data_IF_475362144115
#
_entry.id   IF_475362144115
#
_cell.length_a   1.000
_cell.length_b   1.000
_cell.length_c   1.000
_cell.angle_alpha   90.00
_cell.angle_beta   90.00
_cell.angle_gamma   90.00
#
_symmetry.space_group_name_H-M   'P 1'
#
loop_
_entity.id
_entity.type
_entity.pdbx_description
1 polymer ?
#
# COMPACT_ATOMS: atom_id res chain seq x y z
N UNK A 1 7.15 -4.08 -35.68
CA UNK A 1 7.88 -3.74 -34.14
C UNK A 1 7.96 -2.07 -34.10
N UNK A 2 7.50 -1.55 -34.85
CA UNK A 2 7.83 -0.11 -34.20
C UNK A 2 6.76 0.78 -33.66
N UNK A 3 5.86 0.40 -33.12
CA UNK A 3 4.61 0.22 -32.80
C UNK A 3 4.24 0.56 -31.17
N UNK A 4 5.52 -0.40 -30.26
CA UNK A 4 4.83 -0.77 -28.73
C UNK A 4 5.46 0.28 -27.58
N UNK A 5 6.36 1.51 -28.24
CA UNK A 5 6.71 2.28 -27.51
C UNK A 5 6.01 3.12 -26.91
N UNK A 6 5.82 3.21 -25.71
CA UNK A 6 5.13 4.44 -24.54
C UNK A 6 5.46 5.96 -25.41
N UNK A 7 4.47 6.74 -26.05
CA UNK A 7 5.05 8.02 -26.55
C UNK A 7 5.57 8.84 -25.53
N UNK A 8 6.38 9.35 -25.93
CA UNK A 8 7.33 10.51 -24.68
C UNK A 8 7.00 10.90 -23.98
N UNK A 9 5.45 11.65 -24.38
CA UNK A 9 4.71 12.31 -23.09
C UNK A 9 4.20 11.82 -22.00
N UNK A 10 3.88 10.19 -22.43
CA UNK A 10 2.98 9.51 -21.33
C UNK A 10 4.34 8.75 -20.50
N UNK A 11 5.28 8.70 -21.08
CA UNK A 11 6.64 7.63 -20.70
C UNK A 11 6.91 8.08 -18.91
N UNK A 12 7.03 9.89 -18.73
CA UNK A 12 7.04 10.22 -17.57
C UNK A 12 5.57 9.88 -16.33
N UNK A 13 4.90 9.90 -16.64
CA UNK A 13 3.39 9.79 -16.08
C UNK A 13 3.61 8.55 -15.60
N UNK A 14 3.73 7.40 -16.57
CA UNK A 14 3.84 6.00 -16.23
C UNK A 14 5.16 5.65 -15.13
N UNK A 15 5.83 5.91 -15.82
CA UNK A 15 7.82 5.97 -14.62
C UNK A 15 7.07 6.53 -13.40
N UNK A 16 6.58 7.18 -12.99
CA UNK A 16 6.33 7.32 -11.51
C UNK A 16 5.40 6.57 -11.41
N UNK A 17 4.07 6.39 -11.60
CA UNK A 17 2.94 5.23 -11.49
C UNK A 17 3.70 4.09 -11.00
N UNK A 18 4.44 3.67 -11.49
CA UNK A 18 4.70 2.47 -11.66
C UNK A 18 5.69 2.00 -10.19
N UNK A 19 6.83 2.76 -10.34
CA UNK A 19 7.74 2.96 -9.65
C UNK A 19 6.96 3.45 -8.15
N UNK A 20 6.36 4.49 -7.51
CA UNK A 20 5.77 4.58 -6.73
C UNK A 20 4.77 3.53 -6.20
N UNK A 21 4.18 3.03 -6.82
CA UNK A 21 3.45 2.00 -6.75
C UNK A 21 3.77 0.89 -6.37
N UNK A 22 5.53 0.58 -6.73
CA UNK A 22 5.81 -0.45 -5.81
C UNK A 22 6.47 0.09 -4.57
N UNK A 23 7.20 1.31 -4.85
CA UNK A 23 7.90 1.28 -3.11
C UNK A 23 6.65 1.42 -2.23
N UNK A 24 5.68 1.80 -2.42
CA UNK A 24 4.88 1.67 -1.54
C UNK A 24 4.26 0.51 -1.00
N UNK A 25 3.74 -0.49 -2.04
CA UNK A 25 3.44 -1.99 -1.38
C UNK A 25 4.30 -2.20 -1.35
N UNK A 26 5.25 -2.79 -1.56
CA UNK A 26 6.64 -3.15 -1.10
C UNK A 26 6.83 -2.65 0.65
N UNK A 27 6.98 -1.76 0.82
CA UNK A 27 7.33 -1.02 1.91
C UNK A 27 5.97 -1.38 2.96
N UNK A 28 4.14 -1.12 2.06
CA UNK A 28 3.56 -1.89 3.31
C UNK A 28 4.12 -3.64 3.84
N UNK A 29 4.33 -4.24 2.62
CA UNK A 29 4.53 -5.48 2.75
C UNK A 29 5.21 -5.82 3.81
N UNK A 30 6.74 -5.56 3.45
CA UNK A 30 8.03 -5.54 4.75
C UNK A 30 7.17 -4.67 5.98
N UNK A 31 6.74 -3.24 5.91
CA UNK A 31 6.17 -3.23 7.80
C UNK A 31 5.39 -4.17 8.31
N UNK A 32 4.20 -4.76 7.27
CA UNK A 32 3.52 -5.58 8.01
C UNK A 32 4.07 -7.01 8.36
N UNK A 33 4.97 -7.52 7.70
CA UNK A 33 5.45 -8.61 7.81
C UNK A 33 6.68 -9.31 8.26
N UNK A 34 7.51 -7.62 8.25
CA UNK A 34 8.79 -7.89 8.92
C UNK A 34 8.95 -7.06 10.34
N UNK A 35 8.07 -6.35 10.43
CA UNK A 35 7.68 -6.06 12.00
C UNK A 35 7.55 -7.30 13.27
N UNK A 36 8.21 -7.05 14.50
CA UNK A 36 8.10 -7.97 15.57
C UNK A 36 7.15 -7.46 16.15
N UNK A 37 6.50 -6.40 15.86
CA UNK A 37 4.99 -5.91 16.90
C UNK A 37 4.22 -6.60 15.82
N UNK A 38 4.26 -6.81 14.23
CA UNK A 38 2.77 -7.38 13.59
C UNK A 38 3.03 -9.22 13.50
N UNK A 39 4.47 -9.31 13.83
CA UNK A 39 4.85 -10.58 14.08
C UNK A 39 3.81 -11.46 15.34
N UNK A 40 4.59 -10.92 16.37
CA UNK A 40 3.72 -10.75 17.69
C UNK A 40 2.49 -11.07 17.33
N UNK A 41 1.34 -9.73 16.99
CA UNK A 41 -0.09 -9.71 16.93
C UNK A 41 -0.37 -10.69 15.44
N UNK A 42 -0.25 -11.69 14.83
CA UNK A 42 -0.27 -12.44 13.99
C UNK A 42 0.13 -14.06 14.50
N UNK A 43 1.20 -13.71 15.36
CA UNK A 43 1.49 -14.88 16.13
C UNK A 43 -0.02 -15.45 17.14
N UNK A 44 -0.47 -14.02 18.19
CA UNK A 44 -1.65 -14.00 18.98
C UNK A 44 -2.74 -14.76 18.12
N UNK A 45 -2.91 -14.37 16.85
CA UNK A 45 -4.29 -14.93 16.34
C UNK A 45 -4.21 -16.36 15.68
N UNK A 46 -3.17 -16.61 14.99
CA UNK A 46 -2.98 -17.66 13.97
C UNK A 46 -2.27 -18.58 14.65
N UNK A 47 -1.12 -18.63 15.67
CA UNK A 47 0.35 -19.70 16.03
C UNK A 47 1.20 -19.18 15.27
N UNK A 48 1.65 -18.67 13.97
CA UNK A 48 2.36 -18.25 12.70
C UNK A 48 3.38 -17.61 13.47
N UNK A 49 4.65 -17.63 13.11
CA UNK A 49 6.02 -16.89 13.63
C UNK A 49 6.75 -17.36 12.41
N UNK A 50 7.77 -15.92 12.38
CA UNK A 50 8.80 -15.91 11.81
C UNK A 50 10.01 -14.83 12.25
N UNK A 51 11.22 -14.74 11.70
CA UNK A 51 12.24 -13.71 12.72
C UNK A 51 11.85 -12.64 11.80
N UNK A 52 12.07 -11.64 13.01
CA UNK A 52 12.03 -10.14 12.29
C UNK A 52 13.14 -9.31 12.12
N UNK A 53 12.71 -8.48 11.32
CA UNK A 53 13.88 -7.35 10.27
C UNK A 53 14.18 -5.99 11.46
N UNK A 54 15.80 -5.94 11.35
CA UNK A 54 16.19 -4.62 12.35
C UNK A 54 14.98 -3.67 12.34
N UNK A 55 14.41 -3.30 13.51
CA UNK A 55 13.47 -1.98 14.21
C UNK A 55 13.88 -0.80 13.32
N UNK A 56 15.05 -0.54 12.97
CA UNK A 56 15.58 1.07 12.52
C UNK A 56 15.41 0.65 11.14
N UNK A 57 15.39 -0.46 10.01
CA UNK A 57 15.44 -0.85 8.80
C UNK A 57 13.53 -0.34 8.44
N UNK A 58 12.93 -1.07 9.41
CA UNK A 58 11.48 -1.29 9.22
C UNK A 58 11.02 0.85 9.35
N UNK A 59 11.53 1.16 10.42
CA UNK A 59 11.33 2.62 10.24
C UNK A 59 11.73 3.08 9.08
N UNK A 60 12.76 3.41 8.79
CA UNK A 60 13.11 3.86 7.38
C UNK A 60 12.09 3.57 6.68
N UNK A 61 11.55 2.17 6.48
CA UNK A 61 11.07 1.88 5.10
C UNK A 61 9.53 2.09 5.55
N UNK A 62 9.10 2.22 6.64
CA UNK A 62 7.70 3.20 7.16
C UNK A 62 7.54 4.56 6.43
N UNK A 63 9.08 5.04 7.00
CA UNK A 63 9.05 6.82 6.69
C UNK A 63 9.33 6.90 4.89
N UNK A 64 9.76 6.07 4.36
CA UNK A 64 9.60 6.07 2.80
C UNK A 64 8.21 5.74 1.88
N UNK A 65 7.49 4.69 2.97
CA UNK A 65 6.22 4.21 2.41
C UNK A 65 5.79 5.47 2.95
N UNK A 66 5.40 6.11 3.67
CA UNK A 66 4.18 7.07 3.77
C UNK A 66 4.80 8.19 3.08
N UNK A 67 6.12 8.40 2.88
CA UNK A 67 6.51 9.63 2.18
C UNK A 67 6.22 9.00 0.37
N UNK A 68 6.09 8.31 0.27
CA UNK A 68 5.42 7.49 -1.24
C UNK A 68 3.96 7.58 -1.49
N UNK A 69 3.11 7.45 -0.24
CA UNK A 69 1.88 7.76 0.06
C UNK A 69 1.30 9.38 0.04
N UNK A 70 2.43 10.06 0.38
CA UNK A 70 1.86 11.49 0.32
C UNK A 70 2.39 11.74 -1.08
N UNK A 71 3.42 11.70 -1.58
CA UNK A 71 3.38 11.38 -2.99
C UNK A 71 2.99 11.15 -4.11
N UNK A 72 2.07 9.86 -3.97
CA UNK A 72 0.89 9.49 -4.73
C UNK A 72 -0.13 10.78 -3.90
N UNK A 73 -0.38 11.29 -3.30
CA UNK A 73 -1.91 12.27 -2.98
C UNK A 73 -1.61 13.62 -3.88
N UNK A 74 -0.20 13.96 -3.23
CA UNK A 74 0.15 15.43 -4.18
C UNK A 74 0.26 15.36 -5.51
N UNK A 75 0.26 14.45 -6.28
CA UNK A 75 0.50 14.30 -7.70
C UNK A 75 -0.51 14.07 -7.99
N UNK A 76 -2.10 13.14 -7.27
CA UNK A 76 -3.38 13.15 -7.73
C UNK A 76 -4.06 14.68 -7.56
N UNK A 77 -3.62 15.36 -6.98
CA UNK A 77 -4.28 16.64 -6.69
C UNK A 77 -3.94 17.55 -7.40
N UNK A 78 -2.52 17.39 -8.06
CA UNK A 78 -2.28 18.66 -8.64
C UNK A 78 -2.01 18.32 -10.66
N UNK A 79 -2.69 17.09 -10.58
CA UNK A 79 -2.74 16.58 -11.85
C UNK A 79 -4.14 17.00 -12.59
N UNK A 80 -4.04 17.64 -13.24
CA UNK A 80 -5.65 17.71 -13.62
C UNK A 80 -6.41 16.66 -13.94
N UNK A 81 -5.68 16.30 -14.80
CA UNK A 81 -5.90 14.31 -15.47
C UNK A 81 -6.61 13.57 -14.25
N UNK A 82 -5.57 13.48 -13.00
CA UNK A 82 -6.23 12.62 -11.50
C UNK A 82 -6.60 13.44 -11.28
N UNK A 83 -7.51 14.01 -10.83
CA UNK A 83 -8.31 15.06 -10.30
C UNK A 83 -9.34 15.18 -11.06
N UNK A 84 -9.61 14.77 -12.38
CA UNK A 84 -11.30 14.86 -12.41
C UNK A 84 -11.95 12.95 -12.52
N UNK A 85 -11.01 12.40 -12.48
CA UNK A 85 -11.23 10.58 -12.36
C UNK A 85 -10.59 10.62 -11.28
N UNK A 86 -10.42 11.12 -10.02
CA UNK A 86 -10.66 10.78 -8.58
C UNK A 86 -12.04 11.15 -8.15
N UNK A 87 -12.58 10.11 -6.97
CA UNK A 87 -13.65 10.61 -6.42
C UNK A 87 -13.51 10.31 -5.10
N UNK A 88 -14.45 10.27 -4.48
CA UNK A 88 -14.46 10.11 -3.08
C UNK A 88 -13.70 8.73 -2.47
N UNK A 89 -13.90 7.69 -3.20
CA UNK A 89 -13.22 6.47 -2.70
C UNK A 89 -11.86 6.46 -2.98
N UNK A 90 -11.25 7.12 -3.79
CA UNK A 90 -9.87 7.39 -4.13
C UNK A 90 -9.45 7.93 -3.26
N UNK A 91 -9.95 9.00 -2.34
CA UNK A 91 -9.21 9.64 -1.61
C UNK A 91 -9.53 8.70 -0.06
N UNK A 92 -10.83 8.79 -0.12
CA UNK A 92 -10.97 7.37 1.51
C UNK A 92 -9.84 6.18 1.87
N UNK A 93 -10.00 6.02 0.37
CA UNK A 93 -9.20 4.91 0.26
C UNK A 93 -7.67 4.43 0.75
N UNK A 94 -6.89 6.28 -0.08
CA UNK A 94 -5.43 6.92 0.20
C UNK A 94 -5.80 6.89 1.92
N UNK A 95 -6.91 7.42 2.77
CA UNK A 95 -6.73 8.16 3.56
C UNK A 95 -6.69 6.93 4.36
N UNK A 96 -7.30 5.68 4.64
CA UNK A 96 -7.43 4.74 5.12
C UNK A 96 -6.09 3.99 5.42
N UNK A 97 -5.28 3.81 4.51
CA UNK A 97 -4.60 2.97 4.09
C UNK A 97 -3.17 4.09 4.78
N UNK A 98 -3.20 5.25 4.34
CA UNK A 98 -2.23 5.96 4.88
C UNK A 98 -2.39 6.30 6.73
N UNK A 99 -3.41 6.01 7.31
CA UNK A 99 -3.51 5.98 8.55
C UNK A 99 -2.94 5.12 9.42
N UNK A 100 -3.10 3.85 8.96
CA UNK A 100 -2.31 2.59 9.87
C UNK A 100 -0.73 3.25 10.13
N UNK A 101 -0.20 3.16 8.86
CA UNK A 101 1.38 3.82 8.53
C UNK A 101 2.08 5.28 9.76
N UNK A 102 0.95 6.09 9.66
CA UNK A 102 1.17 7.01 10.20
C UNK A 102 1.49 7.11 11.67
N UNK A 103 0.22 6.67 11.84
CA UNK A 103 0.12 5.81 13.14
C UNK A 103 0.64 4.78 14.00
N UNK A 104 1.52 3.96 12.97
CA UNK A 104 2.15 3.33 13.88
C UNK A 104 3.90 3.79 13.63
N UNK A 105 4.22 4.31 12.94
CA UNK A 105 5.19 5.67 13.14
C UNK A 105 5.29 6.12 14.07
N UNK A 106 3.85 6.98 14.66
CA UNK A 106 3.98 7.81 15.70
C UNK A 106 4.28 6.86 17.05
N UNK A 107 3.30 5.68 17.05
CA UNK A 107 3.73 4.76 18.42
C UNK A 107 5.17 4.48 18.55
N UNK A 108 5.75 4.17 17.74
CA UNK A 108 7.26 3.71 17.54
C UNK A 108 8.36 4.79 17.55
N UNK A 109 7.41 5.81 17.41
CA UNK A 109 8.57 6.80 17.83
C UNK A 109 8.39 8.31 19.13
N UNK A 110 7.06 7.25 19.52
CA UNK A 110 6.44 8.09 21.07
C UNK A 110 6.22 9.63 20.69
N UNK A 111 5.56 9.74 19.60
CA UNK A 111 5.35 11.13 19.47
C UNK A 111 3.90 11.22 19.30
N UNK A 112 3.72 12.46 19.91
CA UNK A 112 2.43 13.46 20.36
C UNK A 112 1.86 12.98 21.21
N UNK A 113 1.42 11.76 21.82
CA UNK A 113 1.05 11.17 22.55
C UNK A 113 1.30 10.40 23.92
N UNK A 114 0.61 10.07 24.85
CA UNK A 114 1.32 8.45 25.17
C UNK A 114 1.12 7.05 24.41
N UNK A 115 2.09 6.16 25.05
CA UNK A 115 1.95 5.54 24.03
C UNK A 115 0.63 4.25 23.83
N UNK A 116 0.21 4.40 24.68
CA UNK A 116 -1.07 3.73 24.91
C UNK A 116 -2.35 4.04 24.07
N UNK A 117 -2.07 5.55 24.38
CA UNK A 117 -3.26 6.44 23.08
C UNK A 117 -2.66 6.09 21.83
N UNK A 118 -1.40 6.45 21.73
CA UNK A 118 -0.84 5.96 20.08
C UNK A 118 -1.35 4.73 19.57
N UNK A 119 -0.74 3.51 20.47
CA UNK A 119 -1.09 2.31 19.89
C UNK A 119 -2.53 2.13 19.97
N UNK A 120 -3.42 2.74 20.72
CA UNK A 120 -5.35 2.87 20.75
C UNK A 120 -5.34 3.05 19.43
N UNK A 121 -4.61 4.22 18.94
CA UNK A 121 -5.10 4.60 17.21
C UNK A 121 -4.80 4.09 16.27
N UNK A 122 -3.67 3.37 16.58
CA UNK A 122 -2.91 2.41 15.44
C UNK A 122 -4.14 1.20 14.96
N UNK A 123 -4.88 0.50 16.34
CA UNK A 123 -5.01 -0.16 16.33
C UNK A 123 -6.65 0.00 15.35
N UNK A 124 -7.26 1.07 16.20
CA UNK A 124 -8.67 1.39 15.54
C UNK A 124 -8.21 1.92 14.13
N UNK A 125 -6.97 2.43 13.91
CA UNK A 125 -7.03 2.70 12.18
C UNK A 125 -6.65 1.70 11.56
N UNK A 126 -6.67 0.33 12.16
CA UNK A 126 -6.07 -1.01 11.24
C UNK A 126 -7.93 -1.47 11.02
N UNK A 127 -8.67 -1.28 12.10
CA UNK A 127 -9.88 -1.93 12.38
C UNK A 127 -10.99 -0.62 11.77
N UNK A 128 -10.96 -0.08 10.84
CA UNK A 128 -11.24 0.85 9.90
C UNK A 128 -11.18 0.59 8.43
N UNK A 129 -9.31 0.37 8.06
CA UNK A 129 -9.19 -0.60 7.26
C UNK A 129 -9.92 -1.67 7.15
N UNK A 130 -10.04 -2.52 7.88
CA UNK A 130 -10.05 -4.17 7.55
C UNK A 130 -11.66 -3.47 7.22
N UNK A 131 -12.61 -2.20 7.79
CA UNK A 131 -14.13 -2.80 7.60
C UNK A 131 -14.03 -1.82 6.39
N UNK A 132 -13.29 -1.23 5.74
CA UNK A 132 -13.37 -0.55 4.43
C UNK A 132 -12.49 -1.45 3.34
N UNK A 133 -12.23 -2.28 3.53
CA UNK A 133 -11.15 -3.12 2.82
C UNK A 133 -12.12 -3.79 1.72
N UNK A 134 -13.50 -4.54 1.93
CA UNK A 134 -13.93 -4.84 0.61
C UNK A 134 -14.75 -4.38 -0.15
N UNK A 135 -15.17 -2.69 0.22
CA UNK A 135 -15.86 -1.86 0.00
C UNK A 135 -15.46 -1.11 -1.40
N UNK A 136 -14.10 -0.51 -0.86
CA UNK A 136 -12.92 0.17 -1.64
C UNK A 136 -12.01 -0.49 -2.21
N UNK A 137 -11.50 0.90 -2.97
CA UNK A 137 -10.22 0.57 -4.07
C UNK A 137 -9.13 -0.09 -3.21
N UNK A 138 -9.16 -0.79 -1.78
CA UNK A 138 -8.38 -1.80 -1.01
C UNK A 138 -8.48 -2.98 -1.73
N UNK A 139 -9.96 -3.70 -2.25
CA UNK A 139 -10.12 -4.92 -2.81
C UNK A 139 -9.49 -5.54 -3.41
N UNK A 140 -8.62 -4.63 -4.55
CA UNK A 140 -7.50 -5.29 -5.24
C UNK A 140 -6.40 -5.75 -4.92
N UNK A 141 -6.18 -5.79 -3.56
CA UNK A 141 -4.94 -6.66 -2.91
C UNK A 141 -5.30 -8.33 -2.86
N UNK A 142 -6.72 -8.40 -3.16
CA UNK A 142 -7.25 -9.35 -2.63
C UNK A 142 -7.65 -10.51 -4.47
N UNK A 143 -8.16 -9.50 -5.38
CA UNK A 143 -8.49 -9.25 -6.34
C UNK A 143 -7.51 -9.16 -7.53
N UNK A 144 -6.34 -9.12 -6.78
CA UNK A 144 -4.85 -9.42 -8.42
C UNK A 144 -4.97 -10.74 -8.38
N UNK A 145 -4.83 -11.61 -7.32
CA UNK A 145 -4.57 -12.79 -8.04
C UNK A 145 -5.24 -13.60 -8.93
N UNK A 146 -6.39 -13.48 -8.58
CA UNK A 146 -8.18 -13.88 -9.63
C UNK A 146 -7.89 -13.64 -10.90
N UNK A 147 -7.95 -11.77 -10.62
CA UNK A 147 -7.69 -10.88 -12.04
C UNK A 147 -6.51 -11.42 -12.88
N UNK A 148 -5.31 -11.57 -12.39
CA UNK A 148 -4.17 -12.29 -13.28
C UNK A 148 -4.20 -13.70 -13.41
N UNK A 149 -4.73 -14.36 -12.51
CA UNK A 149 -4.63 -15.61 -13.49
C UNK A 149 -5.97 -15.87 -14.84
N UNK A 150 -7.21 -15.01 -14.51
CA UNK A 150 -8.08 -15.04 -15.50
C UNK A 150 -7.57 -14.62 -16.75
N UNK A 151 -6.75 -13.35 -16.67
CA UNK A 151 -6.12 -12.25 -17.72
C UNK A 151 -5.15 -14.02 -18.39
N UNK A 152 -4.51 -14.59 -17.44
CA UNK A 152 -3.46 -15.29 -17.70
C UNK A 152 -4.14 -16.47 -18.54
N UNK A 153 -5.05 -16.88 -18.07
CA UNK A 153 -5.83 -18.40 -19.07
C UNK A 153 -6.67 -17.72 -19.93
N UNK A 154 -7.06 -16.20 -20.60
CA UNK A 154 -7.47 -15.70 -21.25
C UNK A 154 -6.46 -15.65 -22.94
N UNK A 155 -5.11 -15.21 -22.32
CA UNK A 155 -4.10 -15.10 -23.13
C UNK A 155 -3.65 -16.53 -23.81
N UNK A 156 -3.26 -17.56 -22.86
CA UNK A 156 -3.05 -18.71 -22.80
C UNK A 156 -3.99 -19.56 -24.13
N UNK A 157 -5.21 -19.48 -23.68
CA UNK A 157 -6.36 -19.71 -24.95
C UNK A 157 -6.24 -19.17 -26.28
N UNK A 158 -5.38 -18.46 -26.43
CA UNK A 158 -4.67 -17.61 -27.84
C UNK A 158 -3.45 -17.95 -27.92
N UNK A 159 -2.68 -18.71 -27.56
CA UNK A 159 -1.63 -19.48 -28.41
C UNK A 159 -0.31 -18.63 -27.71
N UNK A 160 -0.53 -17.55 -26.55
CA UNK A 160 0.54 -16.69 -25.93
C UNK A 160 1.32 -17.97 -24.75
N UNK A 161 2.59 -18.28 -25.18
CA UNK A 161 2.98 -18.61 -24.20
C UNK A 161 3.70 -17.75 -23.01
N UNK A 162 3.80 -18.57 -21.73
CA UNK A 162 3.59 -18.13 -20.34
C UNK A 162 5.39 -18.03 -20.21
#
# INVERSE_FOLDING_TARGET
MRHMTVPKDFKLSTRFAVVNGYVFHIGLAIVVFGYAQHILFIKGITGLSWPGLPTGLINLIGVITLASLIAALVRRINSPVLRLLSGFNDYFTWFITMLPVLSGLLAVSHLGARYEILLSIHLLSVAAMLIWFPFGKLMHAFLVFMTRGQTGAFYSRRGVKL
#
